data_IF_993952811460
#
_entry.id   IF_993952811460
#
_cell.length_a   1.000
_cell.length_b   1.000
_cell.length_c   1.000
_cell.angle_alpha   90.00
_cell.angle_beta   90.00
_cell.angle_gamma   90.00
#
_symmetry.space_group_name_H-M   'P 1'
#
loop_
_entity.id
_entity.type
_entity.pdbx_description
1 polymer ?
#
# COMPACT_ATOMS: atom_id res chain seq x y z
N UNK A 1 17.03 -26.31 -0.56
CA UNK A 1 15.26 -26.11 -0.15
C UNK A 1 15.79 -24.74 0.35
N UNK A 2 16.78 -24.63 1.40
CA UNK A 2 16.93 -23.04 2.56
C UNK A 2 16.79 -21.60 1.15
N UNK A 3 17.47 -21.68 0.32
CA UNK A 3 17.61 -20.57 -0.89
C UNK A 3 16.35 -20.10 -1.30
N UNK A 4 15.18 -21.09 -1.58
CA UNK A 4 13.83 -20.80 -2.01
C UNK A 4 12.60 -20.22 -0.96
N UNK A 5 12.76 -20.43 0.30
CA UNK A 5 12.05 -20.46 1.53
C UNK A 5 12.88 -18.62 2.15
N UNK A 6 14.29 -18.42 1.74
CA UNK A 6 14.50 -17.36 1.81
C UNK A 6 14.12 -16.39 0.90
N UNK A 7 13.93 -16.87 -0.16
CA UNK A 7 13.76 -15.95 -1.42
C UNK A 7 11.99 -15.66 -1.15
N UNK A 8 11.30 -16.49 -0.69
CA UNK A 8 10.16 -16.02 -0.53
C UNK A 8 9.67 -15.22 0.99
N UNK A 9 10.64 -15.33 1.73
CA UNK A 9 10.85 -14.80 2.81
C UNK A 9 10.78 -12.79 2.38
N UNK A 10 11.72 -12.62 1.60
CA UNK A 10 12.50 -11.19 0.81
C UNK A 10 11.38 -10.58 0.02
N UNK A 11 10.81 -11.75 -0.84
CA UNK A 11 10.23 -11.13 -1.41
C UNK A 11 8.64 -10.71 -0.76
N UNK A 12 8.16 -11.50 0.34
CA UNK A 12 6.94 -11.19 1.01
C UNK A 12 7.30 -9.96 1.92
N UNK A 13 8.65 -9.61 2.44
CA UNK A 13 9.01 -8.74 3.19
C UNK A 13 8.92 -7.33 2.30
N UNK A 14 9.67 -7.80 1.11
CA UNK A 14 9.79 -6.27 0.03
C UNK A 14 8.29 -6.00 0.01
N UNK A 15 7.28 -7.05 -0.24
CA UNK A 15 5.77 -6.38 -0.72
C UNK A 15 5.33 -6.23 0.33
N UNK A 16 5.54 -6.07 1.71
CA UNK A 16 5.26 -5.48 2.73
C UNK A 16 5.79 -4.25 3.21
N UNK A 17 7.12 -3.83 2.70
CA UNK A 17 7.82 -2.43 3.18
C UNK A 17 6.82 -1.69 1.76
N UNK A 18 7.00 -2.22 0.07
CA UNK A 18 6.37 -1.49 -0.92
C UNK A 18 5.03 -1.23 -0.21
N UNK A 19 4.39 -2.59 0.01
CA UNK A 19 2.43 -1.76 0.58
C UNK A 19 2.66 -0.70 1.65
N UNK A 20 3.30 -0.87 2.61
CA UNK A 20 3.32 0.40 3.64
C UNK A 20 3.70 1.26 3.19
N UNK A 21 5.04 1.49 2.15
CA UNK A 21 5.53 2.88 1.58
C UNK A 21 4.77 3.32 0.45
N UNK A 22 4.34 2.83 0.08
CA UNK A 22 2.70 3.06 -1.19
C UNK A 22 1.80 3.69 -0.70
N UNK A 23 1.32 2.91 0.74
CA UNK A 23 -0.13 3.20 1.22
C UNK A 23 0.48 4.20 2.19
N UNK A 24 1.80 4.70 2.80
CA UNK A 24 1.84 6.05 3.68
C UNK A 24 1.83 7.36 2.39
N UNK A 25 2.72 7.31 1.00
CA UNK A 25 2.66 8.22 0.00
C UNK A 25 0.83 8.13 -0.24
N UNK A 26 0.28 7.33 -0.91
CA UNK A 26 -0.59 7.97 -1.13
C UNK A 26 -1.82 8.59 0.27
N UNK A 27 -1.46 8.38 1.49
CA UNK A 27 -2.32 9.09 2.41
C UNK A 27 -1.59 10.48 2.35
N UNK A 28 -0.27 10.28 2.27
CA UNK A 28 0.00 12.04 2.22
C UNK A 28 -0.33 12.96 0.91
N UNK A 29 -0.60 11.89 -0.50
CA UNK A 29 -0.70 13.01 -1.59
C UNK A 29 -2.50 12.96 -1.68
N UNK A 30 -3.28 12.39 -1.06
CA UNK A 30 -4.44 12.53 -1.46
C UNK A 30 -5.17 13.36 0.27
N UNK A 31 -3.83 13.51 1.50
CA UNK A 31 -4.34 14.55 2.60
C UNK A 31 -3.58 15.87 2.14
N UNK A 32 -2.38 16.11 0.76
CA UNK A 32 -1.86 16.93 0.77
C UNK A 32 -2.89 18.65 0.57
N UNK A 33 -3.51 18.48 0.02
CA UNK A 33 -4.23 20.07 -0.15
C UNK A 33 -4.80 20.32 1.61
N UNK A 34 -5.31 19.44 1.97
CA UNK A 34 -6.08 19.62 3.27
C UNK A 34 -5.27 19.81 4.50
N UNK A 35 -3.82 19.43 4.05
CA UNK A 35 -2.64 19.81 4.95
C UNK A 35 -2.34 21.39 4.67
N UNK A 36 -2.17 21.72 3.07
CA UNK A 36 -1.83 22.97 2.95
C UNK A 36 -2.38 24.51 3.33
N UNK A 37 -4.14 24.03 3.37
CA UNK A 37 -4.71 25.11 2.58
C UNK A 37 -4.72 25.38 4.51
N UNK A 38 -4.26 25.06 5.89
CA UNK A 38 -4.86 25.63 7.11
C UNK A 38 -6.18 26.00 7.46
N UNK A 39 -7.28 25.52 6.69
CA UNK A 39 -8.49 25.87 7.00
C UNK A 39 -9.46 24.94 7.57
N UNK A 40 -9.16 25.45 8.81
CA UNK A 40 -10.46 24.70 9.39
C UNK A 40 -11.61 23.45 8.79
N UNK A 41 -11.15 22.08 8.56
CA UNK A 41 -12.48 21.45 7.99
C UNK A 41 -12.57 20.83 9.20
N UNK A 42 -13.69 21.68 9.72
CA UNK A 42 -14.17 20.64 11.30
C UNK A 42 -14.48 19.56 10.90
N UNK A 43 -13.72 19.05 11.46
CA UNK A 43 -13.46 17.29 11.30
C UNK A 43 -14.78 16.95 12.45
N UNK A 44 -15.46 16.72 12.39
CA UNK A 44 -16.63 16.40 13.34
C UNK A 44 -16.30 15.44 14.58
N UNK A 45 -15.12 15.12 14.96
CA UNK A 45 -14.84 14.65 16.07
C UNK A 45 -13.48 15.39 16.23
N UNK A 46 -12.81 15.55 17.50
CA UNK A 46 -12.03 15.34 18.20
C UNK A 46 -9.96 15.63 17.82
N UNK A 47 -9.79 15.81 16.52
CA UNK A 47 -8.63 15.92 16.45
C UNK A 47 -8.23 17.32 15.83
N UNK A 48 -7.31 18.01 16.63
CA UNK A 48 -6.83 19.37 16.64
C UNK A 48 -5.65 19.21 16.22
N UNK A 49 -5.00 18.44 15.77
CA UNK A 49 -3.50 18.45 15.52
C UNK A 49 -3.37 19.37 14.23
N UNK A 50 -2.50 20.32 13.76
CA UNK A 50 -2.96 21.33 13.27
C UNK A 50 -1.27 21.26 12.27
N UNK A 51 -0.48 20.60 12.05
CA UNK A 51 0.83 20.20 11.94
C UNK A 51 0.61 19.11 10.96
N UNK A 52 1.79 19.12 9.91
CA UNK A 52 1.96 18.09 8.74
C UNK A 52 3.24 16.71 10.14
N UNK A 53 4.15 17.30 10.54
CA UNK A 53 4.95 16.65 11.50
C UNK A 53 3.81 15.66 12.60
N UNK A 54 2.85 15.86 13.04
CA UNK A 54 1.93 15.53 13.61
C UNK A 54 0.97 14.16 13.30
N UNK A 55 0.50 14.43 11.57
CA UNK A 55 0.43 13.57 10.87
C UNK A 55 0.74 12.61 10.24
N UNK A 56 2.65 12.97 9.53
CA UNK A 56 3.38 12.32 9.01
C UNK A 56 3.74 10.59 10.19
N UNK A 57 3.81 11.12 11.34
CA UNK A 57 3.99 9.60 12.24
C UNK A 57 2.63 9.34 12.18
N UNK A 58 1.92 9.03 12.60
CA UNK A 58 0.63 8.17 12.38
C UNK A 58 0.54 7.82 11.15
N UNK A 59 0.39 8.35 9.83
CA UNK A 59 0.13 7.72 8.95
C UNK A 59 1.09 7.31 8.38
N UNK A 60 2.58 7.30 8.72
CA UNK A 60 3.32 5.98 8.66
C UNK A 60 3.25 5.00 9.45
N UNK A 61 2.97 5.17 11.11
CA UNK A 61 2.65 3.69 12.02
C UNK A 61 1.41 3.29 11.10
N UNK A 62 0.26 3.88 10.45
CA UNK A 62 -0.84 2.79 10.12
C UNK A 62 -0.03 2.30 8.75
N UNK A 63 0.85 2.58 7.98
CA UNK A 63 1.22 2.31 6.71
C UNK A 63 2.00 1.18 7.63
N UNK A 64 3.10 0.74 7.90
CA UNK A 64 3.69 -0.07 9.14
C UNK A 64 3.42 -1.34 9.56
N UNK A 65 1.92 -0.73 10.69
CA UNK A 65 1.14 -1.61 11.10
C UNK A 65 -0.09 -2.80 9.69
N UNK A 66 -0.19 -2.03 8.57
CA UNK A 66 -0.90 -2.49 7.46
C UNK A 66 0.01 -3.38 7.08
N UNK A 67 1.56 -2.83 6.11
CA UNK A 67 2.32 -3.77 5.95
C UNK A 67 2.90 -5.33 6.86
N UNK A 68 3.03 -4.93 8.06
CA UNK A 68 2.75 -6.10 8.66
C UNK A 68 2.22 -7.38 8.77
N UNK A 69 0.93 -6.14 9.04
CA UNK A 69 -0.51 -7.06 9.17
C UNK A 69 -0.56 -7.89 8.05
N UNK A 70 -0.60 -7.72 6.79
CA UNK A 70 -0.93 -8.55 5.26
C UNK A 70 0.40 -9.20 5.07
N UNK A 71 2.04 -9.04 5.42
CA UNK A 71 3.02 -9.64 6.06
C UNK A 71 2.75 -11.08 5.61
N UNK A 72 2.10 -11.55 6.40
CA UNK A 72 1.60 -13.22 6.18
C UNK A 72 1.13 -13.74 5.08
N UNK A 73 -0.50 -12.65 4.68
CA UNK A 73 -1.06 -12.85 3.20
C UNK A 73 0.05 -12.82 1.95
N UNK A 74 1.30 -11.86 2.05
CA UNK A 74 2.04 -12.44 0.76
C UNK A 74 3.27 -13.47 0.53
N UNK A 75 3.62 -13.76 2.14
CA UNK A 75 4.13 -14.85 2.30
C UNK A 75 2.97 -15.99 1.94
N UNK A 76 1.93 -16.27 2.28
CA UNK A 76 1.00 -17.15 1.70
C UNK A 76 0.94 -17.37 0.04
N UNK A 77 0.93 -16.10 -1.19
CA UNK A 77 0.26 -16.22 -1.67
C UNK A 77 1.79 -16.79 -2.74
N UNK A 78 1.00 -17.55 -3.87
CA UNK A 78 1.26 -17.53 -4.51
C UNK A 78 1.98 -16.90 -5.59
N UNK A 79 2.88 -16.39 -6.32
CA UNK A 79 3.61 -15.46 -7.05
C UNK A 79 2.81 -14.90 -8.03
N UNK A 80 1.98 -16.08 -8.87
CA UNK A 80 1.42 -15.56 -9.36
C UNK A 80 0.20 -14.49 -9.04
N UNK A 81 -0.25 -14.96 -7.85
CA UNK A 81 -1.68 -14.17 -7.01
C UNK A 81 -0.67 -12.75 -6.66
N UNK A 82 0.35 -13.10 -6.40
CA UNK A 82 0.97 -12.04 -5.03
C UNK A 82 0.66 -10.38 -5.80
N UNK A 83 0.90 -10.29 -7.20
CA UNK A 83 0.79 -9.05 -7.74
C UNK A 83 -1.22 -8.38 -7.62
N UNK A 84 -2.62 -9.44 -8.05
CA UNK A 84 -3.81 -8.82 -7.94
C UNK A 84 -4.29 -8.93 -6.14
N UNK A 85 -3.16 -9.80 -5.74
CA UNK A 85 -3.71 -9.85 -3.74
C UNK A 85 -3.08 -8.48 -3.37
N UNK A 86 -1.94 -7.98 -3.80
CA UNK A 86 -1.27 -6.63 -3.52
C UNK A 86 -2.51 -5.68 -4.39
N UNK A 87 -2.72 -5.28 -5.28
CA UNK A 87 -3.70 -3.87 -5.89
C UNK A 87 -4.89 -4.85 -5.16
N UNK A 88 -5.34 -5.41 -4.67
CA UNK A 88 -7.18 -5.57 -4.02
C UNK A 88 -6.66 -4.88 -2.73
N UNK A 89 -5.78 -5.79 -2.01
CA UNK A 89 -5.67 -4.90 -0.81
C UNK A 89 -5.24 -3.82 -0.42
N UNK A 90 -4.86 -3.53 -1.20
CA UNK A 90 -4.36 -1.63 -1.49
C UNK A 90 -5.60 -0.77 -1.78
N UNK A 91 -6.37 -1.43 -2.81
CA UNK A 91 -7.73 -1.05 -3.09
C UNK A 91 -8.62 -0.82 -1.94
N UNK A 92 -8.72 -2.05 -1.14
CA UNK A 92 -9.54 -1.81 -0.29
C UNK A 92 -9.05 -1.50 1.03
N UNK A 93 -7.46 -0.83 1.71
CA UNK A 93 -7.38 -0.34 2.31
C UNK A 93 -7.48 1.21 2.11
N UNK A 94 -7.75 1.68 0.54
CA UNK A 94 -7.77 2.90 0.21
C UNK A 94 -9.37 2.98 0.38
N UNK A 95 -9.93 2.80 0.06
CA UNK A 95 -11.49 2.57 0.75
C UNK A 95 -12.05 2.67 1.88
N UNK A 96 -11.45 1.53 2.78
CA UNK A 96 -11.39 1.73 4.26
C UNK A 96 -11.50 2.83 4.82
N UNK A 97 -9.77 3.53 4.58
CA UNK A 97 -9.76 5.13 4.78
C UNK A 97 -10.53 6.10 4.50
N UNK A 98 -11.30 6.19 3.44
CA UNK A 98 -12.25 7.06 2.92
C UNK A 98 -13.36 6.82 3.98
N UNK A 99 -14.07 5.28 4.10
CA UNK A 99 -15.11 5.46 5.00
C UNK A 99 -14.74 5.77 6.63
N UNK A 100 -13.81 5.31 6.81
CA UNK A 100 -13.34 5.48 8.43
C UNK A 100 -13.11 7.27 8.58
N UNK A 101 -12.85 7.69 7.67
CA UNK A 101 -12.63 9.48 7.73
C UNK A 101 -14.21 9.95 7.59
N UNK A 102 -14.81 9.42 6.60
CA UNK A 102 -16.41 9.42 6.97
C UNK A 102 -17.18 9.39 8.10
N UNK A 103 -16.79 8.53 8.58
CA UNK A 103 -17.32 8.20 10.34
C UNK A 103 -16.84 9.47 10.98
N UNK A 104 -15.76 10.02 11.13
CA UNK A 104 -14.92 10.84 11.50
C UNK A 104 -15.22 12.30 11.47
N UNK A 105 -16.02 12.64 9.63
CA UNK A 105 -16.48 14.13 9.36
C UNK A 105 -17.41 14.28 9.15
N UNK A 106 -18.41 15.22 8.85
CA UNK A 106 -19.73 15.34 8.09
C UNK A 106 -19.54 15.15 6.66
N UNK A 107 -18.42 14.61 5.99
CA UNK A 107 -19.01 14.23 4.59
C UNK A 107 -19.07 12.53 4.50
N UNK A 108 -19.75 12.68 3.13
CA UNK A 108 -20.22 11.05 2.52
C UNK A 108 -18.49 10.22 2.40
N UNK A 109 -18.63 9.09 2.51
CA UNK A 109 -17.21 8.18 1.77
C UNK A 109 -17.21 8.64 -0.24
N UNK A 110 -18.07 8.61 -0.75
CA UNK A 110 -18.06 9.19 -2.14
C UNK A 110 -17.49 10.33 -1.94
N UNK A 111 -17.82 11.32 -1.36
CA UNK A 111 -17.67 13.07 -1.59
C UNK A 111 -15.76 12.64 -1.34
N UNK A 112 -15.56 12.05 -0.51
CA UNK A 112 -14.00 11.94 -0.38
C UNK A 112 -13.07 11.28 -1.34
N UNK A 113 -13.76 9.84 -1.41
CA UNK A 113 -13.43 9.62 -2.87
C UNK A 113 -13.06 10.76 -4.05
N UNK A 114 -14.33 11.17 -4.41
CA UNK A 114 -14.40 12.36 -5.48
C UNK A 114 -13.34 13.46 -5.33
N UNK A 115 -13.54 13.83 -3.70
CA UNK A 115 -12.25 15.72 -3.72
C UNK A 115 -10.87 15.09 -3.32
N UNK A 116 -10.52 14.14 -2.69
CA UNK A 116 -9.18 13.38 -2.46
C UNK A 116 -8.26 12.60 -2.76
N UNK A 117 -9.13 11.48 -3.62
CA UNK A 117 -8.60 10.37 -4.21
C UNK A 117 -8.25 10.43 -5.64
N UNK A 118 -9.52 10.90 -6.16
CA UNK A 118 -9.73 10.60 -7.69
C UNK A 118 -9.13 11.24 -8.08
N UNK A 119 -8.61 13.35 -7.78
CA UNK A 119 -8.01 14.22 -8.36
C UNK A 119 -6.79 13.55 -8.60
N UNK A 120 -6.31 12.94 -7.49
CA UNK A 120 -4.74 12.48 -7.65
C UNK A 120 -4.50 10.93 -7.96
N UNK A 121 -5.62 10.37 -8.77
CA UNK A 121 -5.26 9.34 -9.85
C UNK A 121 -3.90 8.73 -10.45
N UNK A 122 -3.94 9.91 -11.12
CA UNK A 122 -1.93 9.65 -11.78
C UNK A 122 -0.96 9.77 -10.56
N UNK A 123 -0.88 10.44 -9.67
CA UNK A 123 -0.06 10.00 -8.66
C UNK A 123 -0.05 8.77 -7.88
N UNK A 124 -1.31 7.65 -7.66
CA UNK A 124 -2.12 6.88 -7.43
C UNK A 124 -1.12 5.75 -8.12
N UNK A 125 -1.53 5.89 -9.46
CA UNK A 125 -1.29 5.11 -10.46
C UNK A 125 0.10 4.82 -10.54
N UNK A 126 1.10 5.99 -10.67
CA UNK A 126 2.93 6.42 -10.26
C UNK A 126 2.67 5.25 -9.37
N UNK A 127 2.49 5.58 -8.16
CA UNK A 127 2.95 4.75 -6.86
C UNK A 127 2.69 3.45 -6.69
N UNK A 128 1.46 2.89 -7.27
CA UNK A 128 0.99 1.72 -6.93
C UNK A 128 1.90 0.77 -8.44
N UNK A 129 1.31 1.11 -9.59
CA UNK A 129 2.67 0.63 -10.83
C UNK A 129 3.86 0.56 -10.80
N UNK A 130 4.72 1.72 -9.94
CA UNK A 130 6.02 1.58 -9.66
C UNK A 130 6.31 0.18 -8.41
N UNK A 131 5.37 -0.16 -7.90
CA UNK A 131 5.36 -0.95 -6.62
C UNK A 131 5.45 -2.34 -7.11
N UNK A 132 4.08 -2.50 -8.33
CA UNK A 132 4.02 -3.33 -8.82
C UNK A 132 5.14 -4.00 -9.76
N UNK A 133 5.29 -2.66 -10.80
CA UNK A 133 6.76 -3.50 -11.40
C UNK A 133 7.84 -3.68 -10.74
N UNK A 134 8.23 -3.26 -9.70
CA UNK A 134 8.82 -3.46 -8.76
C UNK A 134 9.19 -4.93 -8.11
N UNK A 135 7.90 -5.37 -7.90
CA UNK A 135 7.85 -7.03 -7.28
C UNK A 135 7.19 -7.55 -8.60
N UNK A 136 6.95 -7.46 -9.93
CA UNK A 136 6.93 -8.23 -10.75
C UNK A 136 8.50 -8.02 -11.22
N UNK A 137 9.24 -7.22 -11.39
CA UNK A 137 10.54 -7.71 -11.80
C UNK A 137 11.60 -8.43 -11.19
N UNK A 138 11.34 -8.59 -9.83
CA UNK A 138 11.73 -8.95 -8.88
C UNK A 138 11.86 -10.36 -8.61
N UNK A 139 10.28 -10.62 -9.05
CA UNK A 139 9.61 -11.92 -9.51
C UNK A 139 10.43 -12.46 -10.34
N UNK A 140 10.73 -12.03 -11.85
CA UNK A 140 11.07 -12.56 -12.98
C UNK A 140 12.44 -12.96 -12.59
N UNK A 141 13.27 -12.22 -12.14
CA UNK A 141 14.63 -12.54 -12.21
C UNK A 141 15.25 -13.78 -10.87
N UNK A 142 14.31 -14.74 -11.08
CA UNK A 142 14.71 -16.10 -11.12
C UNK A 142 15.96 -16.63 -12.03
N UNK A 143 16.89 -17.08 -11.55
CA UNK A 143 17.71 -17.93 -11.92
C UNK A 143 17.61 -19.59 -11.44
N UNK A 144 16.59 -20.20 -11.49
CA UNK A 144 17.16 -21.74 -11.14
C UNK A 144 16.49 -22.53 -11.60
N UNK A 145 14.84 -22.50 -10.94
CA UNK A 145 13.91 -23.39 -10.51
C UNK A 145 13.30 -24.44 -12.21
N UNK A 146 13.80 -23.19 -13.42
CA UNK A 146 12.94 -24.17 -14.90
C UNK A 146 14.45 -24.65 -15.50
N UNK A 147 15.41 -24.28 -14.77
CA UNK A 147 16.79 -24.79 -15.24
C UNK A 147 17.08 -26.28 -14.73
N UNK A 148 16.83 -26.56 -13.47
CA UNK A 148 17.18 -27.85 -13.20
C UNK A 148 16.13 -28.85 -13.59
N UNK A 149 14.57 -27.76 -14.00
CA UNK A 149 13.99 -29.42 -14.18
C UNK A 149 13.90 -29.82 -15.56
N UNK A 150 14.25 -29.24 -16.06
CA UNK A 150 15.30 -29.63 -17.72
C UNK A 150 16.30 -30.17 -17.80
N UNK A 151 17.39 -30.02 -17.11
CA UNK A 151 18.83 -30.77 -16.45
C UNK A 151 18.73 -31.98 -15.88
N UNK A 152 17.51 -32.03 -15.08
CA UNK A 152 17.07 -33.76 -14.31
C UNK A 152 16.39 -34.52 -15.37
N UNK A 153 15.85 -34.41 -16.64
CA UNK A 153 15.08 -34.99 -17.19
C UNK A 153 15.52 -35.53 -18.56
N UNK A 154 17.08 -35.55 -18.21
CA UNK A 154 17.76 -36.38 -19.42
C UNK A 154 18.90 -37.22 -18.77
#
# INVERSE_FOLDING_TARGET
>A
MGRWIVFKMVLALLASLLFALSFTLFQYASWWPMLTDNAFLVWGGSYQGNTFAELALPMLELGTLLGTLFWPLFLLAPRLLLLPLFTMIWLWQAYETAFMTATASTWQPHEIIWSFILPHWYWLLAILLSALLLIHHLGKRQPGLRADLVKRGR
#
